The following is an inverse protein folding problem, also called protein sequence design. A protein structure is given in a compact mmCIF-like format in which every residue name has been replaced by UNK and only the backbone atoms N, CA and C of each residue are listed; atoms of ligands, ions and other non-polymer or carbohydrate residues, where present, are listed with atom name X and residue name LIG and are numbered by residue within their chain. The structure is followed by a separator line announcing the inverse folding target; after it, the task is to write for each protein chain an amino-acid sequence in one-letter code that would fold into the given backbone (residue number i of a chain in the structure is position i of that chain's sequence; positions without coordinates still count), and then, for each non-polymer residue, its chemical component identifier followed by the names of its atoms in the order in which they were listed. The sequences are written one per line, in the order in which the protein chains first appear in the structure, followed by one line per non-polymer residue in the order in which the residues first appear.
data_IF_680493419688
#
_entry.id   IF_680493419688
#
_cell.length_a   1.000
_cell.length_b   1.000
_cell.length_c   1.000
_cell.angle_alpha   90.00
_cell.angle_beta   90.00
_cell.angle_gamma   90.00
#
_symmetry.space_group_name_H-M   'P 1'
#
loop_
_entity.id
_entity.type
_entity.pdbx_description
1 polymer ?
#
# COMPACT_ATOMS: atom_id res chain seq x y z
N UNK A 1 -26.97 6.94 -61.82
CA UNK A 1 -27.08 5.79 -60.55
C UNK A 1 -25.54 5.72 -59.78
N UNK A 2 -25.04 6.52 -59.15
CA UNK A 2 -23.87 6.93 -58.77
C UNK A 2 -23.96 6.71 -57.23
N UNK A 3 -25.23 7.89 -56.96
CA UNK A 3 -24.68 8.43 -55.18
C UNK A 3 -25.73 7.94 -54.07
N UNK A 4 -25.78 6.31 -54.60
CA UNK A 4 -26.28 5.10 -53.58
C UNK A 4 -25.05 4.73 -53.11
N UNK A 5 -23.72 4.09 -53.69
CA UNK A 5 -22.45 3.71 -53.58
C UNK A 5 -21.49 4.34 -52.40
N UNK A 6 -21.68 6.14 -52.70
CA UNK A 6 -21.60 6.80 -51.90
C UNK A 6 -22.19 6.84 -50.41
N UNK A 7 -23.10 6.95 -50.04
CA UNK A 7 -23.99 6.42 -48.46
C UNK A 7 -23.47 5.51 -47.92
N UNK A 8 -23.33 4.06 -48.49
CA UNK A 8 -22.84 2.89 -48.15
C UNK A 8 -21.27 2.91 -47.83
N UNK A 9 -20.29 3.81 -48.42
CA UNK A 9 -19.31 3.95 -48.29
C UNK A 9 -18.85 4.92 -46.90
N UNK A 10 -19.54 5.71 -46.54
CA UNK A 10 -20.02 6.85 -45.63
C UNK A 10 -20.36 5.87 -44.65
N UNK A 11 -21.08 5.39 -44.41
CA UNK A 11 -22.02 4.83 -43.02
C UNK A 11 -21.03 3.23 -43.00
N UNK A 12 -20.07 2.62 -43.73
CA UNK A 12 -19.23 2.00 -42.97
C UNK A 12 -17.89 2.35 -42.74
N UNK A 13 -17.84 3.39 -43.32
CA UNK A 13 -15.82 4.25 -42.53
C UNK A 13 -16.78 4.88 -40.91
N UNK A 14 -17.99 5.47 -40.67
CA UNK A 14 -18.54 6.03 -39.68
C UNK A 14 -18.63 4.79 -38.73
N UNK A 15 -19.02 3.48 -38.81
CA UNK A 15 -19.12 2.43 -38.01
C UNK A 15 -17.89 1.89 -37.84
N UNK A 16 -16.55 1.86 -39.03
CA UNK A 16 -15.22 1.53 -38.44
C UNK A 16 -14.99 2.72 -37.37
N UNK A 17 -14.78 3.75 -36.94
CA UNK A 17 -14.45 5.12 -37.12
C UNK A 17 -14.82 4.81 -35.55
N UNK A 18 -16.56 4.72 -35.10
CA UNK A 18 -17.36 3.78 -34.09
C UNK A 18 -16.57 3.14 -33.25
N UNK A 19 -15.97 1.79 -34.15
CA UNK A 19 -15.37 0.46 -33.48
C UNK A 19 -14.09 0.84 -33.26
N UNK A 20 -12.97 1.71 -33.42
CA UNK A 20 -11.99 2.16 -33.46
C UNK A 20 -11.76 3.20 -31.79
N UNK A 21 -13.09 3.90 -32.42
CA UNK A 21 -12.99 4.55 -31.01
C UNK A 21 -13.72 4.01 -29.81
N UNK A 22 -14.30 3.12 -29.67
CA UNK A 22 -14.67 2.16 -28.70
C UNK A 22 -13.40 1.46 -28.58
N UNK A 23 -12.30 1.29 -28.93
CA UNK A 23 -11.01 0.11 -28.42
C UNK A 23 -10.22 1.19 -27.79
N UNK A 24 -10.34 2.64 -28.26
CA UNK A 24 -9.03 3.28 -28.24
C UNK A 24 -9.63 3.94 -26.45
N UNK A 25 -11.14 4.10 -26.01
CA UNK A 25 -11.32 4.22 -25.02
C UNK A 25 -11.63 3.18 -23.86
N UNK A 26 -11.95 2.07 -24.14
CA UNK A 26 -11.32 0.75 -23.80
C UNK A 26 -9.95 0.72 -23.03
N UNK A 27 -8.60 1.11 -23.87
CA UNK A 27 -7.70 0.76 -23.31
C UNK A 27 -7.12 1.99 -22.36
N UNK A 28 -7.66 3.49 -22.54
CA UNK A 28 -7.58 4.67 -22.00
C UNK A 28 -7.88 4.54 -20.58
N UNK A 29 -9.17 3.64 -20.65
CA UNK A 29 -9.85 3.28 -18.99
C UNK A 29 -8.77 2.53 -18.22
N UNK A 30 -7.93 1.23 -19.19
CA UNK A 30 -7.19 0.04 -18.36
C UNK A 30 -5.96 1.04 -17.94
N UNK A 31 -5.14 2.04 -18.69
CA UNK A 31 -4.07 2.91 -18.53
C UNK A 31 -4.45 3.68 -17.48
N UNK A 32 -5.55 4.18 -17.26
CA UNK A 32 -5.76 4.76 -15.80
C UNK A 32 -6.09 4.36 -14.96
N UNK A 33 -6.55 3.06 -14.57
CA UNK A 33 -6.28 2.30 -13.55
C UNK A 33 -4.76 1.48 -13.16
N UNK A 34 -4.45 1.62 -14.26
CA UNK A 34 -2.80 0.92 -13.79
C UNK A 34 -2.32 2.24 -13.44
N UNK A 35 -2.21 3.26 -13.45
CA UNK A 35 -1.37 4.80 -13.42
C UNK A 35 -1.81 4.63 -11.61
N UNK A 36 -3.21 4.58 -11.37
CA UNK A 36 -3.63 4.26 -9.78
C UNK A 36 -3.27 3.71 -8.98
N UNK A 37 -2.83 2.24 -9.60
CA UNK A 37 -2.38 0.95 -9.07
C UNK A 37 -0.98 1.31 -8.44
N UNK A 38 -0.05 1.49 -9.97
CA UNK A 38 1.29 2.13 -9.66
C UNK A 38 1.51 2.96 -8.28
N UNK A 39 0.67 3.92 -7.97
CA UNK A 39 0.99 5.22 -7.33
C UNK A 39 1.13 4.22 -5.76
N UNK A 40 -0.02 3.76 -5.52
CA UNK A 40 -0.39 2.78 -4.41
C UNK A 40 0.52 1.69 -4.52
N UNK A 41 1.21 1.06 -4.72
CA UNK A 41 2.20 -0.07 -5.32
C UNK A 41 3.80 1.14 -4.28
N UNK A 42 3.65 2.01 -4.63
CA UNK A 42 4.80 3.38 -4.29
C UNK A 42 4.65 3.69 -2.61
N UNK A 43 3.60 3.68 -2.27
CA UNK A 43 3.27 3.87 -0.82
C UNK A 43 3.12 2.95 -0.03
N UNK A 44 2.83 1.75 -0.71
CA UNK A 44 3.06 0.31 0.18
C UNK A 44 3.95 -0.06 0.46
N UNK A 45 5.51 0.31 -0.48
CA UNK A 45 6.47 -0.29 -0.21
C UNK A 45 7.21 0.37 0.74
N UNK A 46 7.08 2.04 1.42
CA UNK A 46 7.09 2.44 2.21
C UNK A 46 6.73 2.42 3.22
N UNK A 47 5.46 1.99 3.51
CA UNK A 47 4.55 1.49 4.49
C UNK A 47 5.25 0.49 5.14
N UNK A 48 5.64 -0.42 4.06
CA UNK A 48 6.02 -1.82 4.60
C UNK A 48 7.43 -1.38 4.98
N UNK A 49 8.29 -0.56 4.49
CA UNK A 49 10.14 -0.83 4.84
C UNK A 49 9.71 0.02 6.41
N UNK A 50 8.75 1.21 6.94
CA UNK A 50 8.35 2.14 8.22
C UNK A 50 7.47 0.87 9.24
N UNK A 51 7.10 -0.51 8.76
CA UNK A 51 6.67 -1.27 9.75
C UNK A 51 8.03 -1.79 9.98
N UNK A 52 8.74 -2.44 9.18
CA UNK A 52 9.91 -2.90 9.36
C UNK A 52 10.97 -2.43 10.30
N UNK A 53 11.36 -1.24 9.76
CA UNK A 53 12.07 -0.29 11.08
C UNK A 53 11.43 -0.12 12.62
N UNK A 54 9.76 -0.07 12.44
CA UNK A 54 9.41 -0.71 13.52
C UNK A 54 9.53 -1.62 14.13
N UNK A 55 9.42 -2.65 13.71
CA UNK A 55 9.86 -3.73 14.16
C UNK A 55 11.54 -4.29 14.81
N UNK A 56 12.26 -3.30 13.50
CA UNK A 56 13.56 -4.11 14.34
C UNK A 56 13.97 -2.83 15.20
N UNK A 57 13.50 -2.05 15.45
CA UNK A 57 13.42 -1.18 16.98
C UNK A 57 12.70 -2.03 18.07
N UNK A 58 11.56 -2.55 18.10
CA UNK A 58 11.07 -3.21 19.09
C UNK A 58 12.02 -4.27 19.62
N UNK A 59 12.65 -5.22 18.72
CA UNK A 59 13.91 -5.99 18.91
C UNK A 59 14.53 -5.83 19.32
N UNK A 60 15.15 -4.70 18.86
CA UNK A 60 16.49 -3.79 19.72
C UNK A 60 16.26 -4.03 20.59
N UNK A 61 15.29 -3.30 21.26
CA UNK A 61 14.85 -2.71 22.83
C UNK A 61 14.44 -3.45 23.28
N UNK A 62 13.74 -5.07 23.11
CA UNK A 62 13.90 -6.17 24.02
C UNK A 62 14.55 -7.12 23.84
N UNK A 63 15.55 -7.10 23.06
CA UNK A 63 16.73 -8.41 23.10
C UNK A 63 17.64 -7.62 23.41
N UNK A 64 18.46 -6.78 22.78
CA UNK A 64 19.58 -5.76 23.18
C UNK A 64 19.48 -4.91 24.53
N UNK A 65 18.49 -4.36 24.85
CA UNK A 65 18.05 -3.10 25.96
C UNK A 65 17.62 -3.87 27.05
N UNK A 66 17.01 -4.66 27.08
CA UNK A 66 15.82 -5.49 27.93
C UNK A 66 15.10 -4.31 28.12
N UNK A 67 14.96 -3.47 27.54
CA UNK A 67 13.59 -2.69 27.83
C UNK A 67 12.55 -2.99 27.42
N UNK A 68 10.99 -2.40 28.31
CA UNK A 68 9.80 -2.42 27.43
C UNK A 68 9.67 -1.71 26.31
N UNK A 69 8.87 -2.31 25.44
CA UNK A 69 8.30 -1.20 24.51
C UNK A 69 7.40 -0.17 25.59
N UNK A 70 7.99 0.96 25.03
CA UNK A 70 6.78 2.18 25.76
C UNK A 70 5.61 1.87 24.94
N UNK A 71 4.33 2.46 25.86
CA UNK A 71 2.96 2.45 25.36
C UNK A 71 3.22 3.78 24.78
N UNK A 72 3.56 4.50 24.30
CA UNK A 72 3.87 5.64 23.39
C UNK A 72 3.76 5.00 21.86
N UNK A 73 4.48 4.10 22.09
CA UNK A 73 4.94 3.69 20.48
C UNK A 73 3.84 2.24 20.22
N UNK A 74 2.75 1.87 21.11
CA UNK A 74 1.90 1.05 20.94
C UNK A 74 0.29 1.37 20.30
N UNK A 75 -0.18 1.36 18.82
CA UNK A 75 -1.18 1.51 18.05
C UNK A 75 -2.28 1.36 18.82
N UNK A 76 -2.50 0.47 20.04
CA UNK A 76 -3.76 0.82 20.81
C UNK A 76 -3.83 2.33 22.01
N UNK A 77 -2.63 3.09 21.71
CA UNK A 77 -2.30 4.46 22.73
C UNK A 77 -2.63 5.64 21.69
N UNK A 78 -2.45 5.11 20.32
CA UNK A 78 -2.34 6.47 19.33
C UNK A 78 -0.67 6.40 19.53
N UNK A 79 0.06 5.52 19.69
CA UNK A 79 1.56 5.93 19.52
C UNK A 79 2.36 5.44 18.38
N UNK A 80 1.71 6.34 16.87
CA UNK A 80 2.40 6.51 16.13
C UNK A 80 3.70 7.51 16.05
N UNK A 81 4.74 6.59 15.20
CA UNK A 81 6.20 7.30 15.46
C UNK A 81 6.47 7.62 14.35
N UNK A 82 6.46 9.24 13.90
CA UNK A 82 6.55 9.64 12.69
C UNK A 82 8.12 9.31 11.81
N UNK A 83 8.53 8.66 10.53
CA UNK A 83 9.69 8.70 10.28
C UNK A 83 10.46 9.85 9.38
N UNK A 84 8.90 10.54 8.79
CA UNK A 84 8.78 11.70 7.93
C UNK A 84 7.33 12.41 8.29
N UNK A 85 6.97 13.41 7.36
CA UNK A 85 5.86 14.16 7.17
C UNK A 85 4.55 12.99 7.02
N UNK A 86 4.65 11.63 6.55
CA UNK A 86 3.93 11.41 5.66
C UNK A 86 3.77 9.91 5.86
N UNK A 87 4.91 9.17 6.97
CA UNK A 87 5.13 8.18 6.85
C UNK A 87 5.30 7.58 8.39
N UNK A 88 4.38 6.90 9.01
CA UNK A 88 4.60 6.63 10.47
C UNK A 88 4.71 5.25 10.64
N UNK A 89 4.94 4.92 11.81
CA UNK A 89 5.11 3.27 12.58
C UNK A 89 3.80 3.14 13.46
N UNK A 90 3.82 2.11 14.29
CA UNK A 90 3.05 1.81 15.56
C UNK A 90 3.31 0.50 15.54
N UNK A 91 2.80 0.28 17.30
CA UNK A 91 3.82 -1.70 17.61
C UNK A 91 2.65 -1.95 18.66
N UNK A 92 2.14 -3.43 17.70
CA UNK A 92 1.26 -4.20 18.47
C UNK A 92 1.46 -5.18 19.27
N UNK A 93 1.40 -5.35 20.41
CA UNK A 93 1.51 -6.98 21.04
C UNK A 93 0.57 -7.95 20.74
N UNK A 94 0.61 -8.97 20.07
CA UNK A 94 -0.03 -9.87 20.03
C UNK A 94 -0.01 -10.99 20.67
N UNK A 95 0.82 -11.29 21.52
CA UNK A 95 0.74 -12.46 22.17
C UNK A 95 1.99 -11.51 23.25
N UNK A 96 1.87 -12.03 24.62
CA UNK A 96 2.79 -11.48 25.55
C UNK A 96 2.72 -10.56 26.49
N UNK A 97 3.91 -9.57 27.02
CA UNK A 97 3.88 -8.49 27.64
C UNK A 97 4.26 -7.13 26.99
N UNK A 98 4.53 -5.71 27.11
CA UNK A 98 5.63 -4.66 26.51
C UNK A 98 7.25 -5.08 27.13
N UNK A 99 7.00 -5.77 28.24
CA UNK A 99 8.52 -6.04 28.83
C UNK A 99 9.09 -7.90 27.92
N UNK A 100 8.35 -8.39 27.63
CA UNK A 100 8.34 -10.19 27.23
C UNK A 100 7.15 -10.23 25.90
N UNK A 101 7.75 -9.47 25.10
CA UNK A 101 6.20 -9.82 24.10
C UNK A 101 7.32 -10.77 22.86
N UNK A 102 6.22 -11.76 23.30
CA UNK A 102 6.33 -13.34 22.59
C UNK A 102 6.37 -12.76 20.38
N UNK A 103 4.61 -12.38 20.32
CA UNK A 103 4.52 -11.75 19.11
C UNK A 103 4.62 -9.99 19.04
N UNK A 104 5.03 -9.36 18.36
CA UNK A 104 5.44 -8.69 17.80
C UNK A 104 5.03 -8.15 16.22
N UNK A 105 3.67 -7.44 16.26
CA UNK A 105 3.24 -6.75 14.88
C UNK A 105 3.49 -5.07 14.95
N UNK A 106 4.37 -4.87 14.15
CA UNK A 106 4.57 -3.62 13.86
C UNK A 106 4.09 -3.20 12.27
N UNK A 107 3.00 -2.05 12.29
CA UNK A 107 1.98 -1.61 11.38
C UNK A 107 2.69 -0.31 10.81
N UNK A 108 2.99 0.11 9.82
CA UNK A 108 3.69 1.11 8.85
C UNK A 108 2.08 1.72 8.05
N UNK A 109 2.53 3.15 7.97
CA UNK A 109 1.28 3.63 7.27
C UNK A 109 2.17 4.94 6.27
N UNK A 110 1.68 5.04 5.34
CA UNK A 110 2.12 6.04 4.64
C UNK A 110 0.45 6.65 3.80
N UNK A 111 0.40 7.84 3.88
CA UNK A 111 -0.87 8.17 3.33
C UNK A 111 -1.98 7.24 3.92
N UNK A 112 -2.63 7.07 3.28
CA UNK A 112 -3.66 5.92 3.08
C UNK A 112 -3.37 4.39 3.00
N UNK A 113 -2.27 4.31 2.89
CA UNK A 113 -2.00 2.85 2.78
C UNK A 113 -1.23 2.30 4.05
N UNK A 114 -1.47 1.05 4.50
CA UNK A 114 -1.14 0.37 5.99
C UNK A 114 -0.38 -0.89 5.00
N UNK A 115 0.89 -1.24 5.78
CA UNK A 115 1.64 -2.79 5.78
C UNK A 115 1.98 -3.00 7.40
N UNK A 116 1.90 -4.19 7.73
CA UNK A 116 1.92 -4.35 9.11
C UNK A 116 3.11 -5.77 8.43
N UNK A 117 3.64 -6.32 9.62
CA UNK A 117 4.91 -7.08 9.62
C UNK A 117 5.05 -7.84 10.94
N UNK A 118 4.64 -9.01 11.38
CA UNK A 118 4.49 -9.84 12.54
C UNK A 118 5.93 -10.81 12.62
N UNK A 119 6.30 -10.82 13.83
CA UNK A 119 7.56 -11.63 14.24
C UNK A 119 7.35 -12.23 15.21
N UNK A 120 7.52 -13.18 15.54
CA UNK A 120 7.89 -13.93 17.16
C UNK A 120 9.20 -14.15 17.78
N UNK A 121 9.35 -13.15 18.44
CA UNK A 121 10.40 -12.54 19.82
C UNK A 121 10.26 -13.77 20.25
N UNK A 122 10.82 -14.66 20.42
CA UNK A 122 11.20 -15.46 21.23
C UNK A 122 12.82 -15.95 21.06
N UNK A 123 13.31 -15.90 22.74
CA UNK A 123 14.88 -15.85 22.79
C UNK A 123 15.62 -16.74 21.75
N UNK A 124 16.51 -16.03 21.38
CA UNK A 124 17.92 -17.26 20.58
C UNK A 124 18.69 -17.58 21.43
#
# INVERSE_FOLDING_TARGET
MNKQNGAVSLLLTILVLAGILVIALGISKIILQEIRMTGQVGESTKAYQAADTGIEWALYQVIKVKQPIPDSKLCANNGWTNLDSQTAYCLEITQGTPQTPEKIKAIGRVNRVRRAVEIKAVEI
#
